data_IF_341419227809
#
_entry.id   IF_341419227809
#
_cell.length_a   1.000
_cell.length_b   1.000
_cell.length_c   1.000
_cell.angle_alpha   90.00
_cell.angle_beta   90.00
_cell.angle_gamma   90.00
#
_symmetry.space_group_name_H-M   'P 1'
#
loop_
_entity.id
_entity.type
_entity.pdbx_description
1 polymer ?
#
# COMPACT_ATOMS: atom_id res chain seq x y z
N UNK A 1 0.61 -7.41 63.31
CA UNK A 1 0.52 -6.23 62.28
C UNK A 1 0.23 -6.76 61.18
N UNK A 2 -0.53 -6.51 60.32
CA UNK A 2 -1.95 -6.84 59.71
C UNK A 2 -1.24 -7.65 57.83
N UNK A 3 -1.35 -8.26 57.34
CA UNK A 3 -1.61 -9.30 56.23
C UNK A 3 -2.29 -8.49 55.50
N UNK A 4 -2.96 -7.58 55.60
CA UNK A 4 -3.55 -6.84 54.79
C UNK A 4 -3.02 -5.44 54.02
N UNK A 5 -1.96 -5.10 54.73
CA UNK A 5 -1.27 -4.05 53.96
C UNK A 5 0.00 -4.81 52.91
N UNK A 6 0.16 -5.66 53.33
CA UNK A 6 1.12 -6.47 51.84
C UNK A 6 0.41 -6.54 50.72
N UNK A 7 -1.21 -6.90 51.32
CA UNK A 7 -1.76 -7.01 49.84
C UNK A 7 -2.12 -5.85 49.36
N UNK A 8 -2.29 -4.76 50.17
CA UNK A 8 -2.34 -3.20 49.51
C UNK A 8 -0.85 -3.28 48.47
N UNK A 9 0.42 -3.15 49.34
CA UNK A 9 1.12 -2.61 48.69
C UNK A 9 1.45 -3.56 47.23
N UNK A 10 1.32 -4.79 46.89
CA UNK A 10 1.45 -5.17 45.83
C UNK A 10 0.85 -4.69 44.65
N UNK A 11 -0.79 -4.30 45.11
CA UNK A 11 -1.77 -3.87 43.94
C UNK A 11 -1.45 -2.27 43.28
N UNK A 12 -0.63 -1.84 44.83
CA UNK A 12 -0.15 -0.24 44.36
C UNK A 12 1.22 0.01 43.32
N UNK A 13 1.95 -1.51 43.16
CA UNK A 13 3.09 -1.29 42.52
C UNK A 13 2.70 -1.73 41.24
N UNK A 14 1.79 -2.65 40.79
CA UNK A 14 0.94 -2.92 39.86
C UNK A 14 0.35 -1.63 38.70
N UNK A 15 -0.25 -0.90 39.63
CA UNK A 15 -0.30 0.31 38.91
C UNK A 15 0.30 1.35 38.32
N UNK A 16 1.68 1.08 38.66
CA UNK A 16 2.71 2.25 38.06
C UNK A 16 3.32 1.83 36.77
N UNK A 17 3.00 0.80 36.46
CA UNK A 17 3.62 -0.11 35.57
C UNK A 17 2.64 0.04 33.69
N UNK A 18 1.66 0.81 34.31
CA UNK A 18 0.97 1.04 32.93
C UNK A 18 1.24 3.20 32.76
N UNK A 19 1.92 2.54 32.37
CA UNK A 19 2.45 3.83 31.41
C UNK A 19 1.46 4.15 30.64
N UNK A 20 1.29 5.60 30.01
CA UNK A 20 0.09 6.03 28.93
C UNK A 20 0.90 5.32 27.64
N UNK A 21 -0.27 4.61 27.38
CA UNK A 21 0.07 3.97 25.45
C UNK A 21 0.63 5.51 24.81
N UNK A 22 1.56 5.76 24.65
CA UNK A 22 1.83 6.98 23.66
C UNK A 22 1.78 6.54 22.50
N UNK A 23 0.20 6.59 22.24
CA UNK A 23 -0.23 6.29 20.46
C UNK A 23 0.24 7.45 19.45
N UNK A 24 0.99 8.05 19.93
CA UNK A 24 1.75 9.38 18.60
C UNK A 24 2.77 9.46 19.14
N UNK A 25 3.46 10.35 17.90
CA UNK A 25 5.12 10.81 18.40
C UNK A 25 5.20 11.69 19.22
N UNK A 26 6.25 12.28 19.84
CA UNK A 26 6.46 13.94 20.27
C UNK A 26 6.47 14.71 18.96
N UNK A 27 6.67 16.35 19.65
CA UNK A 27 6.67 17.01 18.70
C UNK A 27 7.98 17.71 18.14
N UNK A 28 9.16 16.87 18.91
CA UNK A 28 10.50 16.61 18.87
C UNK A 28 10.82 15.79 17.78
N UNK A 29 10.17 14.16 17.66
CA UNK A 29 10.12 13.49 17.22
C UNK A 29 9.69 13.76 15.61
N UNK A 30 8.48 14.20 15.80
CA UNK A 30 7.76 14.41 14.62
C UNK A 30 8.62 16.06 13.79
N UNK A 31 9.52 16.56 14.19
CA UNK A 31 10.39 17.39 13.71
C UNK A 31 11.31 16.62 12.69
N UNK A 32 11.79 15.76 13.39
CA UNK A 32 12.49 14.65 11.87
C UNK A 32 12.01 14.78 10.91
N UNK A 33 10.49 14.92 10.05
CA UNK A 33 9.97 14.40 9.15
C UNK A 33 10.40 15.97 8.46
N UNK A 34 11.04 16.67 9.21
CA UNK A 34 11.34 18.02 8.62
C UNK A 34 13.03 17.66 8.28
N UNK A 35 13.80 17.46 8.79
CA UNK A 35 15.28 17.49 9.19
C UNK A 35 15.87 16.08 8.30
N UNK A 36 16.04 15.02 9.34
CA UNK A 36 16.42 13.94 8.98
C UNK A 36 15.83 12.84 8.47
N UNK A 37 14.46 12.96 8.72
CA UNK A 37 13.74 11.89 7.55
C UNK A 37 13.10 12.59 6.39
N UNK A 38 12.92 12.22 5.49
CA UNK A 38 11.76 12.86 4.08
C UNK A 38 10.15 13.33 5.24
N UNK A 39 9.40 14.12 4.35
CA UNK A 39 8.17 14.29 5.02
C UNK A 39 6.57 12.86 4.99
N UNK A 40 7.56 11.64 4.88
CA UNK A 40 6.65 10.81 4.37
C UNK A 40 7.75 9.85 5.28
N UNK A 41 8.07 10.10 6.20
CA UNK A 41 9.02 9.20 7.41
C UNK A 41 10.08 8.24 7.08
N UNK A 42 11.13 8.49 5.35
CA UNK A 42 11.65 7.45 5.10
C UNK A 42 13.23 8.23 5.34
N UNK A 43 14.39 7.18 5.73
CA UNK A 43 15.67 8.22 5.55
C UNK A 43 15.86 9.21 4.32
N UNK A 44 16.28 10.51 5.00
CA UNK A 44 16.73 11.43 3.48
C UNK A 44 17.79 11.06 3.34
N UNK A 45 18.71 11.12 3.83
CA UNK A 45 20.60 10.83 3.83
C UNK A 45 20.70 9.75 2.30
N UNK A 46 21.62 9.70 1.55
CA UNK A 46 22.20 8.73 0.62
C UNK A 46 22.39 7.47 1.98
N UNK A 47 22.58 6.44 1.27
CA UNK A 47 23.25 4.72 2.29
C UNK A 47 24.24 5.11 2.06
N UNK A 48 25.24 4.25 2.94
CA UNK A 48 26.81 4.52 3.02
C UNK A 48 27.57 4.05 1.67
N UNK A 49 26.88 3.61 1.31
CA UNK A 49 27.90 2.06 -0.09
C UNK A 49 27.48 3.28 -1.55
N UNK A 50 26.57 4.59 -1.22
CA UNK A 50 27.08 5.19 -2.32
C UNK A 50 25.70 4.92 -3.58
N UNK A 51 24.96 3.68 -3.47
CA UNK A 51 24.31 3.22 -4.59
C UNK A 51 22.66 3.89 -4.39
N UNK A 52 22.33 4.16 -3.40
CA UNK A 52 20.95 5.14 -3.33
C UNK A 52 21.27 6.66 -3.01
N UNK A 53 21.07 7.59 -3.52
CA UNK A 53 21.32 9.21 -3.10
C UNK A 53 20.24 9.64 -2.36
N UNK A 54 20.86 10.73 -1.71
CA UNK A 54 19.30 11.44 -0.77
C UNK A 54 18.32 11.93 -1.45
N UNK A 55 17.00 11.71 -0.52
CA UNK A 55 15.78 12.14 -1.47
C UNK A 55 16.11 14.16 -1.37
N UNK A 56 15.93 14.60 -2.31
CA UNK A 56 15.99 15.71 -2.76
C UNK A 56 14.70 16.87 -3.09
N UNK A 57 13.54 15.90 -3.07
CA UNK A 57 12.27 16.07 -2.92
C UNK A 57 11.43 15.57 -4.02
N UNK A 58 12.18 14.44 -4.50
CA UNK A 58 11.66 13.47 -5.81
C UNK A 58 11.15 14.45 -7.30
N UNK A 59 10.04 13.97 -8.01
CA UNK A 59 9.97 14.14 -9.19
C UNK A 59 8.86 14.92 -9.17
N UNK A 60 8.73 16.32 -8.70
CA UNK A 60 7.48 17.42 -9.12
C UNK A 60 6.93 17.22 -10.03
N UNK A 61 7.65 18.11 -11.17
CA UNK A 61 7.35 18.12 -12.92
C UNK A 61 7.03 16.97 -13.28
N UNK A 62 6.29 17.14 -14.56
CA UNK A 62 5.83 16.31 -15.72
C UNK A 62 6.83 16.26 -16.83
N UNK A 63 7.09 15.36 -17.68
CA UNK A 63 8.80 15.78 -18.50
C UNK A 63 7.74 16.82 -19.20
N UNK A 64 8.50 17.17 -20.35
CA UNK A 64 8.33 18.26 -21.15
C UNK A 64 7.54 17.93 -22.13
N UNK A 65 5.89 18.10 -22.52
CA UNK A 65 5.13 17.44 -23.47
C UNK A 65 4.15 16.68 -23.23
N UNK A 66 4.17 16.24 -21.96
CA UNK A 66 3.45 14.96 -21.88
C UNK A 66 2.21 15.60 -21.41
N UNK A 67 1.08 15.20 -22.06
CA UNK A 67 -0.06 15.72 -21.85
C UNK A 67 -1.03 14.52 -21.15
N UNK A 68 -2.33 14.81 -19.99
CA UNK A 68 -3.01 13.69 -20.21
C UNK A 68 -3.62 12.97 -20.86
N UNK A 69 -3.60 11.64 -20.39
CA UNK A 69 -4.19 10.41 -21.74
C UNK A 69 -2.90 10.09 -22.35
N UNK A 70 -1.56 10.49 -22.57
CA UNK A 70 -0.29 10.09 -23.05
C UNK A 70 0.22 8.94 -22.13
N UNK A 71 0.92 8.05 -22.64
CA UNK A 71 2.04 7.10 -22.41
C UNK A 71 2.95 7.97 -20.84
N UNK A 72 3.05 7.79 -20.05
CA UNK A 72 4.16 7.91 -18.84
C UNK A 72 5.23 7.93 -19.47
N UNK A 73 5.95 9.01 -19.96
CA UNK A 73 7.27 9.13 -20.64
C UNK A 73 8.57 8.31 -19.52
N UNK A 74 9.22 7.71 -19.89
CA UNK A 74 10.69 7.34 -19.31
C UNK A 74 11.54 8.49 -18.65
N UNK A 75 11.48 9.13 -17.70
CA UNK A 75 12.51 10.45 -17.62
C UNK A 75 13.82 9.57 -17.51
N UNK A 76 13.61 8.52 -17.48
CA UNK A 76 15.64 7.79 -17.49
C UNK A 76 15.82 7.15 -19.06
N UNK A 77 14.99 7.62 -19.84
CA UNK A 77 15.14 6.92 -21.26
C UNK A 77 16.83 6.50 -21.67
N UNK A 78 16.95 7.56 -21.42
CA UNK A 78 18.95 7.64 -22.15
C UNK A 78 20.07 6.92 -21.47
N UNK A 79 19.43 6.21 -19.86
CA UNK A 79 20.30 5.57 -18.87
C UNK A 79 21.06 4.32 -19.42
N UNK A 80 22.04 3.20 -19.14
CA UNK A 80 22.40 2.42 -19.42
C UNK A 80 22.72 1.74 -18.08
N UNK A 81 22.30 0.36 -18.20
CA UNK A 81 22.68 -0.67 -17.32
C UNK A 81 23.60 -0.25 -16.80
N UNK A 82 24.56 -0.19 -15.18
CA UNK A 82 25.67 -0.16 -14.25
C UNK A 82 26.35 -1.93 -14.77
N UNK A 83 25.17 -3.07 -14.53
CA UNK A 83 25.78 -4.20 -14.56
C UNK A 83 24.66 -4.89 -15.45
N UNK A 84 24.52 -6.27 -15.79
CA UNK A 84 23.81 -7.26 -15.84
C UNK A 84 24.01 -8.48 -14.98
N UNK A 85 23.26 -9.28 -14.09
CA UNK A 85 22.64 -10.43 -13.55
C UNK A 85 22.67 -11.45 -14.43
N UNK A 86 23.19 -12.47 -14.32
CA UNK A 86 22.67 -13.47 -15.12
C UNK A 86 23.21 -14.83 -14.71
N UNK A 87 22.86 -15.93 -15.21
CA UNK A 87 23.16 -17.09 -14.78
C UNK A 87 24.74 -17.78 -14.73
N UNK A 88 25.71 -16.48 -15.51
CA UNK A 88 26.96 -16.74 -15.36
C UNK A 88 27.59 -16.19 -14.01
N UNK A 89 27.19 -14.95 -13.97
CA UNK A 89 27.66 -14.01 -12.30
C UNK A 89 26.54 -14.02 -11.30
N UNK A 90 25.66 -14.86 -11.32
CA UNK A 90 24.48 -14.94 -10.72
C UNK A 90 24.92 -15.49 -8.90
N UNK A 91 25.94 -16.53 -8.97
CA UNK A 91 26.82 -16.64 -7.50
C UNK A 91 27.24 -15.32 -6.83
N UNK A 92 27.31 -14.03 -7.95
CA UNK A 92 28.32 -13.08 -6.97
C UNK A 92 27.01 -12.30 -6.13
N UNK A 93 25.94 -12.31 -6.94
CA UNK A 93 24.88 -11.99 -6.13
C UNK A 93 23.48 -12.84 -5.61
N UNK A 94 24.28 -13.33 -4.51
CA UNK A 94 23.17 -14.58 -4.55
C UNK A 94 22.13 -13.91 -3.56
N UNK A 95 23.07 -12.87 -2.75
CA UNK A 95 22.38 -12.32 -1.36
C UNK A 95 20.92 -10.97 -2.33
N UNK A 96 21.17 -10.87 -3.01
CA UNK A 96 20.00 -9.71 -4.12
C UNK A 96 19.15 -10.57 -4.74
N UNK A 97 19.17 -11.78 -5.13
CA UNK A 97 18.27 -12.75 -5.98
C UNK A 97 17.59 -13.36 -4.90
N UNK A 98 16.24 -13.61 -5.21
CA UNK A 98 15.25 -14.78 -4.83
C UNK A 98 15.41 -15.88 -5.14
N UNK A 99 15.13 -17.25 -5.03
CA UNK A 99 15.28 -18.60 -5.32
C UNK A 99 14.37 -18.63 -6.26
N UNK A 100 13.38 -17.78 -6.88
CA UNK A 100 12.60 -18.05 -8.05
C UNK A 100 13.31 -16.91 -8.97
N UNK A 101 13.84 -16.12 -9.04
CA UNK A 101 14.50 -15.49 -9.96
C UNK A 101 15.80 -16.11 -10.01
N UNK A 102 16.89 -16.92 -9.47
CA UNK A 102 17.88 -17.92 -9.38
C UNK A 102 17.38 -19.15 -10.66
N UNK A 103 15.89 -19.31 -10.12
CA UNK A 103 15.40 -20.57 -10.66
C UNK A 103 15.03 -20.06 -11.99
N UNK A 104 14.74 -18.96 -12.61
CA UNK A 104 14.66 -18.52 -14.11
C UNK A 104 15.78 -18.29 -14.95
N UNK A 105 16.81 -17.65 -14.24
CA UNK A 105 18.00 -17.45 -14.80
C UNK A 105 18.32 -18.98 -15.11
N UNK A 106 18.56 -20.28 -14.21
CA UNK A 106 19.04 -21.14 -14.43
C UNK A 106 18.41 -22.20 -15.87
N UNK A 107 16.99 -22.06 -15.46
CA UNK A 107 15.69 -22.07 -16.57
C UNK A 107 15.94 -21.75 -17.79
N UNK A 108 16.10 -20.31 -18.12
CA UNK A 108 16.17 -19.25 -19.15
C UNK A 108 17.95 -19.08 -19.46
N UNK A 109 18.51 -19.18 -20.47
CA UNK A 109 19.98 -18.89 -20.57
C UNK A 109 20.16 -17.06 -21.28
N UNK A 110 18.75 -17.00 -21.68
CA UNK A 110 19.27 -15.15 -21.93
C UNK A 110 18.53 -14.54 -20.64
N UNK A 111 17.89 -14.86 -19.93
CA UNK A 111 17.07 -14.29 -18.76
C UNK A 111 18.41 -13.68 -18.00
N UNK A 112 18.14 -12.18 -18.04
CA UNK A 112 19.71 -11.57 -17.28
C UNK A 112 18.20 -10.28 -16.22
N UNK A 113 18.88 -9.99 -15.23
CA UNK A 113 18.10 -8.72 -14.76
C UNK A 113 19.61 -7.40 -14.84
N UNK A 114 19.43 -6.74 -15.85
CA UNK A 114 20.10 -5.35 -15.82
C UNK A 114 20.00 -4.11 -14.51
N UNK A 115 20.49 -4.04 -14.37
CA UNK A 115 20.78 -3.04 -12.63
C UNK A 115 21.53 -1.64 -13.39
N UNK A 116 20.24 -0.33 -12.83
CA UNK A 116 20.33 1.01 -13.21
C UNK A 116 20.56 1.63 -12.08
N UNK A 117 20.83 2.86 -12.53
CA UNK A 117 21.40 4.28 -11.48
C UNK A 117 20.02 3.85 -10.35
N UNK A 118 20.20 4.05 -8.96
CA UNK A 118 18.94 4.41 -8.15
C UNK A 118 18.52 5.83 -8.38
N UNK A 119 17.53 6.07 -8.23
CA UNK A 119 16.35 7.15 -8.39
C UNK A 119 15.66 7.06 -7.14
N UNK A 120 15.49 8.42 -6.62
CA UNK A 120 14.33 8.60 -5.30
C UNK A 120 13.66 9.57 -6.27
N UNK A 121 12.89 9.65 -6.89
CA UNK A 121 11.52 10.04 -7.21
C UNK A 121 10.19 10.31 -6.95
N UNK A 122 9.95 9.59 -6.00
CA UNK A 122 8.72 9.62 -4.78
C UNK A 122 8.22 11.24 -4.33
N UNK A 123 7.37 11.45 -4.81
CA UNK A 123 7.02 12.91 -4.42
C UNK A 123 5.51 12.57 -4.20
N UNK A 124 4.60 13.76 -3.31
CA UNK A 124 3.48 13.79 -2.99
C UNK A 124 3.42 15.32 -2.52
N UNK A 125 2.31 15.47 -2.87
CA UNK A 125 1.76 17.27 -2.99
C UNK A 125 1.94 17.62 -1.66
N UNK A 126 2.37 19.14 -1.46
CA UNK A 126 2.30 19.60 0.05
C UNK A 126 2.07 19.60 1.39
N UNK A 127 0.23 19.55 0.88
CA UNK A 127 -0.54 19.40 1.75
C UNK A 127 -0.63 17.79 2.38
N UNK A 128 -0.38 16.68 1.60
CA UNK A 128 0.26 15.48 2.44
C UNK A 128 1.09 15.48 3.11
N UNK A 129 1.91 16.34 3.21
CA UNK A 129 3.54 16.25 4.25
C UNK A 129 2.77 17.49 5.09
N UNK A 130 2.19 18.21 5.12
CA UNK A 130 1.68 19.22 6.47
C UNK A 130 0.41 18.36 6.76
N UNK A 131 -0.03 17.50 6.24
CA UNK A 131 -1.20 16.64 7.03
C UNK A 131 -0.35 15.29 8.16
N UNK A 132 0.77 15.03 6.67
CA UNK A 132 1.59 13.40 7.26
C UNK A 132 2.03 14.36 8.86
N UNK A 133 2.60 15.52 8.80
CA UNK A 133 3.00 15.99 9.87
C UNK A 133 2.32 16.04 11.01
N UNK A 134 1.12 16.47 10.91
CA UNK A 134 -0.04 16.88 11.65
C UNK A 134 -0.72 15.59 12.55
N UNK A 135 -0.73 14.42 11.29
CA UNK A 135 -0.60 13.26 11.71
C UNK A 135 0.38 12.32 12.77
N UNK A 136 1.56 12.30 12.36
CA UNK A 136 2.86 12.01 13.58
C UNK A 136 2.42 12.17 15.39
N UNK A 137 2.02 13.58 15.51
CA UNK A 137 1.42 13.85 17.05
C UNK A 137 -0.11 13.69 17.47
N UNK A 138 -0.87 13.28 16.16
CA UNK A 138 -2.41 13.04 16.84
C UNK A 138 -3.00 11.95 16.48
N UNK A 139 -2.53 11.35 15.55
CA UNK A 139 -2.93 9.73 14.65
C UNK A 139 -2.48 8.53 16.32
N UNK A 140 -3.64 8.04 16.34
CA UNK A 140 -3.56 6.54 16.98
C UNK A 140 -4.00 5.39 16.61
N UNK A 141 -3.31 4.28 17.17
CA UNK A 141 -4.25 3.06 16.81
C UNK A 141 -5.34 2.88 17.69
N UNK A 142 -6.36 2.26 17.00
CA UNK A 142 -7.72 1.52 17.25
C UNK A 142 -8.01 0.09 17.46
N UNK A 143 -9.06 -0.18 17.92
CA UNK A 143 -9.21 -1.79 17.10
C UNK A 143 -8.51 -2.43 17.35
N UNK A 144 -7.61 -2.55 18.56
CA UNK A 144 -6.45 -3.50 18.91
C UNK A 144 -5.00 -3.55 17.50
N UNK A 145 -5.15 -2.62 17.26
CA UNK A 145 -4.47 -1.79 16.03
C UNK A 145 -5.10 -2.25 14.53
N UNK A 146 -6.32 -2.46 14.34
CA UNK A 146 -7.22 -2.64 12.84
C UNK A 146 -8.09 -1.66 12.82
N UNK A 147 -7.75 -0.37 13.32
CA UNK A 147 -8.21 0.70 13.13
C UNK A 147 -7.03 1.83 13.38
N UNK A 148 -7.48 3.22 12.69
CA UNK A 148 -6.94 4.59 12.81
C UNK A 148 -7.44 5.59 13.25
N UNK A 149 -7.31 6.06 14.21
CA UNK A 149 -8.21 7.70 14.57
C UNK A 149 -7.33 9.13 14.39
N UNK A 150 -7.76 9.74 14.84
CA UNK A 150 -6.82 11.09 14.63
C UNK A 150 -6.52 11.28 13.31
N UNK A 151 -6.44 11.02 12.11
CA UNK A 151 -4.97 10.71 11.12
C UNK A 151 -6.15 11.14 9.65
N UNK A 152 -5.78 11.98 9.17
CA UNK A 152 -6.65 12.13 7.55
C UNK A 152 -5.74 12.74 6.68
N UNK A 153 -5.68 12.38 5.04
CA UNK A 153 -5.20 13.48 4.32
C UNK A 153 -3.56 13.62 4.21
N UNK A 154 -2.72 12.43 5.21
CA UNK A 154 -1.16 12.56 5.24
C UNK A 154 -0.88 11.05 5.49
N UNK A 155 0.37 10.20 5.76
CA UNK A 155 0.45 8.71 6.29
C UNK A 155 0.04 9.19 8.13
N UNK A 156 -0.46 7.73 8.25
CA UNK A 156 -0.80 8.49 9.70
C UNK A 156 0.13 8.05 10.69
N UNK A 157 1.53 7.32 10.55
CA UNK A 157 2.50 6.83 11.56
C UNK A 157 4.21 7.24 10.51
N UNK A 158 4.14 8.52 10.50
CA UNK A 158 5.38 8.37 9.68
C UNK A 158 6.66 7.94 10.63
N UNK A 159 6.61 7.70 11.66
CA UNK A 159 7.34 7.39 12.39
C UNK A 159 7.06 5.87 13.44
N UNK A 160 6.84 5.05 12.46
CA UNK A 160 6.27 3.60 12.89
C UNK A 160 7.11 2.66 14.18
N UNK A 161 6.30 2.27 15.05
CA UNK A 161 7.13 2.03 16.66
C UNK A 161 6.56 0.58 16.66
N UNK A 162 5.67 0.02 15.66
CA UNK A 162 5.44 -1.29 15.60
C UNK A 162 4.60 -1.55 14.01
N UNK A 163 4.43 -3.25 14.37
CA UNK A 163 4.04 -3.75 12.71
C UNK A 163 2.57 -3.10 12.58
N UNK A 164 2.18 -2.74 13.43
CA UNK A 164 0.39 -2.22 12.95
C UNK A 164 0.34 -1.14 12.26
N UNK A 165 0.99 0.01 12.89
CA UNK A 165 1.60 1.38 12.52
C UNK A 165 2.27 0.79 10.96
N UNK A 166 2.94 0.49 10.52
CA UNK A 166 3.50 0.10 8.95
C UNK A 166 2.32 -0.37 8.36
N UNK A 167 1.70 -1.34 9.19
CA UNK A 167 0.62 -1.62 7.96
C UNK A 167 -0.71 -0.82 8.03
N UNK A 168 -0.90 0.23 8.60
CA UNK A 168 -1.86 1.19 8.41
C UNK A 168 -1.28 2.34 7.52
N UNK A 169 0.18 2.30 7.57
CA UNK A 169 0.23 3.04 6.52
C UNK A 169 0.39 2.61 5.60
N UNK A 170 1.10 0.93 5.21
CA UNK A 170 0.53 0.80 3.88
C UNK A 170 -0.81 0.86 3.57
N UNK A 171 -2.04 0.24 4.02
CA UNK A 171 -3.24 0.39 3.61
C UNK A 171 -3.74 2.14 3.83
N UNK A 172 -3.05 2.57 4.26
CA UNK A 172 -3.20 4.47 3.76
C UNK A 172 -2.25 5.09 3.35
N UNK A 173 -1.50 4.60 2.19
CA UNK A 173 -0.38 4.74 1.24
C UNK A 173 -1.13 6.04 0.45
N UNK A 174 -0.11 7.21 0.37
CA UNK A 174 -0.26 7.99 -0.59
C UNK A 174 0.08 7.49 -2.13
N UNK A 175 -0.97 7.20 -2.94
CA UNK A 175 -1.11 6.73 -4.54
C UNK A 175 -2.11 7.71 -4.82
N UNK A 176 -2.30 8.98 -4.91
CA UNK A 176 -3.42 9.73 -5.34
C UNK A 176 -4.78 10.08 -4.77
N UNK A 177 -5.45 10.71 -5.16
CA UNK A 177 -6.88 11.19 -4.45
C UNK A 177 -7.79 10.04 -5.03
N UNK A 178 -8.26 9.86 -6.71
CA UNK A 178 -8.66 9.45 -8.11
C UNK A 178 -7.79 8.80 -8.51
N UNK A 179 -8.25 7.70 -9.06
CA UNK A 179 -7.62 6.74 -10.11
C UNK A 179 -8.60 6.39 -10.96
N UNK A 180 -8.58 6.39 -12.06
CA UNK A 180 -9.71 5.56 -13.15
C UNK A 180 -8.55 4.84 -14.18
N UNK A 181 -8.51 3.62 -14.88
CA UNK A 181 -7.96 3.01 -15.84
C UNK A 181 -8.22 2.30 -16.52
N UNK A 182 -8.13 1.73 -17.26
CA UNK A 182 -8.74 0.13 -18.65
C UNK A 182 -7.99 -0.67 -17.95
N UNK A 183 -8.47 -2.24 -17.33
CA UNK A 183 -7.68 -3.28 -17.00
C UNK A 183 -8.33 -4.57 -18.17
N UNK A 184 -6.79 -4.93 -17.84
CA UNK A 184 -7.44 -6.32 -18.75
C UNK A 184 -6.49 -7.29 -18.35
N UNK A 185 -7.10 -8.06 -17.65
CA UNK A 185 -6.38 -9.62 -17.34
C UNK A 185 -6.23 -10.87 -18.40
N UNK A 186 -5.20 -10.94 -18.66
CA UNK A 186 -4.82 -12.62 -19.30
C UNK A 186 -4.46 -13.49 -18.54
N UNK A 187 -4.64 -14.75 -18.85
CA UNK A 187 -4.49 -16.04 -18.24
C UNK A 187 -3.31 -16.51 -19.53
N UNK A 188 -2.38 -17.03 -18.66
CA UNK A 188 -1.24 -17.30 -20.18
C UNK A 188 -0.73 -18.93 -19.79
N UNK A 189 -1.25 -19.89 -20.80
CA UNK A 189 -0.43 -21.00 -20.80
C UNK A 189 0.72 -21.62 -21.19
N UNK A 190 1.50 -22.57 -20.58
CA UNK A 190 2.68 -22.76 -20.57
C UNK A 190 3.26 -22.77 -21.97
N UNK A 191 2.73 -23.28 -22.92
CA UNK A 191 2.81 -23.04 -24.55
C UNK A 191 2.39 -21.84 -24.92
N UNK A 192 2.25 -20.59 -23.87
CA UNK A 192 2.17 -19.20 -24.87
C UNK A 192 0.57 -18.57 -25.05
N UNK A 193 -0.29 -20.00 -24.78
CA UNK A 193 -1.45 -18.99 -25.53
C UNK A 193 -1.95 -18.69 -24.55
N UNK A 194 -2.71 -17.42 -25.04
CA UNK A 194 -3.51 -16.32 -24.06
C UNK A 194 -5.16 -16.36 -23.97
N UNK A 195 -5.74 -16.57 -22.87
CA UNK A 195 -7.12 -15.78 -22.96
C UNK A 195 -7.37 -14.93 -21.92
N UNK A 196 -8.31 -13.56 -22.51
CA UNK A 196 -8.93 -13.07 -21.64
C UNK A 196 -9.59 -13.50 -20.27
N UNK A 197 -9.55 -13.18 -19.04
CA UNK A 197 -9.91 -13.77 -17.88
C UNK A 197 -11.06 -12.79 -17.50
N UNK A 198 -10.59 -11.55 -17.45
CA UNK A 198 -11.30 -10.18 -17.53
C UNK A 198 -10.59 -8.96 -18.23
N UNK A 199 -11.99 -7.98 -18.35
CA UNK A 199 -11.50 -6.75 -18.85
C UNK A 199 -12.15 -5.68 -18.74
N UNK A 200 -12.11 -4.33 -18.31
CA UNK A 200 -12.66 -3.18 -18.26
C UNK A 200 -12.17 -2.21 -17.78
N UNK A 201 -13.21 -1.58 -16.74
CA UNK A 201 -13.07 -0.10 -16.34
C UNK A 201 -12.56 0.02 -14.40
N UNK A 202 -11.46 0.17 -14.06
CA UNK A 202 -11.07 0.18 -12.42
C UNK A 202 -11.36 1.47 -12.47
N UNK A 203 -11.80 1.80 -11.26
CA UNK A 203 -12.12 3.15 -10.92
C UNK A 203 -12.00 2.94 -9.04
N UNK A 204 -10.78 4.07 -8.86
CA UNK A 204 -10.16 3.61 -6.55
C UNK A 204 -10.48 5.53 -6.59
N UNK A 205 -11.50 5.74 -5.60
CA UNK A 205 -11.24 7.39 -4.92
C UNK A 205 -10.75 7.02 -3.09
N UNK A 206 -9.71 7.87 -2.95
CA UNK A 206 -9.46 7.65 -2.13
C UNK A 206 -10.26 8.78 -0.63
N UNK A 207 -10.79 8.77 -0.45
CA UNK A 207 -11.96 9.13 0.33
C UNK A 207 -10.77 10.06 1.30
N UNK A 208 -10.14 9.16 2.11
CA UNK A 208 -8.98 9.72 3.45
C UNK A 208 -8.04 10.62 3.00
N UNK A 209 -7.84 10.85 1.71
CA UNK A 209 -6.85 11.84 0.24
C UNK A 209 -7.57 13.08 0.08
N UNK A 210 -9.22 12.87 -0.32
CA UNK A 210 -9.68 14.13 -0.28
C UNK A 210 -9.35 15.75 0.19
N UNK A 211 -9.17 16.51 -0.81
CA UNK A 211 -8.29 17.77 -0.67
C UNK A 211 -9.82 18.69 -0.11
N UNK A 212 -10.67 18.65 -0.35
CA UNK A 212 -11.75 19.08 -0.19
C UNK A 212 -12.82 18.95 1.46
N UNK A 213 -11.83 17.33 1.85
CA UNK A 213 -12.20 17.24 2.98
C UNK A 213 -11.59 17.45 4.30
N UNK A 214 -11.69 17.19 5.61
CA UNK A 214 -10.72 17.23 7.02
C UNK A 214 -11.21 16.53 7.86
N UNK A 215 -9.86 15.81 8.82
CA UNK A 215 -10.10 14.89 9.62
C UNK A 215 -12.02 15.49 10.34
N UNK A 216 -12.40 16.36 10.49
CA UNK A 216 -14.36 16.54 11.45
C UNK A 216 -14.74 16.31 10.46
N UNK A 217 -14.93 16.09 8.96
CA UNK A 217 -15.68 15.76 8.20
C UNK A 217 -15.73 14.47 7.59
N UNK A 218 -14.83 13.64 8.29
CA UNK A 218 -14.30 12.55 6.94
C UNK A 218 -15.37 11.39 8.39
N UNK A 219 -15.74 10.76 7.49
CA UNK A 219 -17.05 10.04 7.09
C UNK A 219 -16.44 8.32 7.59
N UNK A 220 -15.46 7.73 8.04
CA UNK A 220 -14.60 7.00 7.94
C UNK A 220 -14.37 5.68 6.63
N UNK A 221 -14.93 6.00 5.73
CA UNK A 221 -14.71 5.22 4.60
C UNK A 221 -13.01 5.81 4.05
N UNK A 222 -12.21 4.70 4.37
CA UNK A 222 -10.92 5.40 3.46
C UNK A 222 -10.50 5.35 2.18
N UNK A 223 -11.41 4.68 1.41
CA UNK A 223 -11.63 4.49 0.11
C UNK A 223 -12.67 3.54 -0.79
N UNK A 224 -12.93 4.23 -1.87
CA UNK A 224 -14.25 3.73 -2.25
C UNK A 224 -13.45 2.77 -3.69
N UNK A 225 -13.68 1.36 -4.29
CA UNK A 225 -13.22 0.97 -5.72
C UNK A 225 -14.69 0.22 -6.42
N UNK A 226 -14.70 0.81 -7.20
CA UNK A 226 -15.26 -0.08 -8.59
C UNK A 226 -14.81 -0.51 -9.86
N UNK A 227 -14.94 -1.79 -10.13
CA UNK A 227 -14.55 -2.51 -11.37
C UNK A 227 -16.03 -2.65 -11.88
N UNK A 228 -15.86 -2.39 -13.64
CA UNK A 228 -16.98 -2.75 -14.25
C UNK A 228 -16.61 -3.53 -15.57
N UNK A 229 -17.13 -4.20 -15.60
CA UNK A 229 -16.30 -5.94 -16.85
C UNK A 229 -16.93 -5.45 -18.18
N UNK A 230 -16.27 -4.88 -18.88
CA UNK A 230 -16.37 -4.81 -20.53
C UNK A 230 -15.89 -6.36 -21.47
N UNK A 231 -15.13 -7.01 -20.92
CA UNK A 231 -14.73 -8.12 -21.60
C UNK A 231 -14.29 -9.31 -20.65
N UNK A 232 -14.49 -10.52 -20.87
CA UNK A 232 -14.91 -10.78 -22.52
C UNK A 232 -16.42 -10.86 -22.19
N UNK A 233 -17.20 -11.44 -23.48
CA UNK A 233 -18.25 -10.67 -23.92
C UNK A 233 -19.36 -11.64 -22.55
N UNK A 234 -18.79 -12.67 -22.39
CA UNK A 234 -19.54 -13.92 -21.20
C UNK A 234 -19.70 -13.11 -19.71
N UNK A 235 -18.65 -12.35 -19.53
CA UNK A 235 -19.12 -11.25 -17.81
C UNK A 235 -19.34 -9.75 -18.61
N UNK A 236 -19.48 -9.33 -19.73
CA UNK A 236 -19.75 -7.91 -20.03
C UNK A 236 -20.70 -7.33 -19.27
N UNK A 237 -20.62 -6.66 -18.56
CA UNK A 237 -21.77 -6.05 -17.34
C UNK A 237 -21.25 -6.38 -15.92
N UNK A 238 -20.77 -7.36 -15.44
CA UNK A 238 -20.58 -7.83 -14.33
C UNK A 238 -19.78 -6.55 -14.10
N UNK A 239 -20.24 -6.29 -12.54
CA UNK A 239 -19.42 -5.45 -11.67
C UNK A 239 -19.37 -5.76 -9.84
N UNK A 240 -18.00 -4.97 -9.54
CA UNK A 240 -17.62 -5.03 -8.00
C UNK A 240 -17.95 -3.66 -7.72
N UNK A 241 -18.03 -3.62 -6.40
CA UNK A 241 -18.47 -1.80 -5.34
C UNK A 241 -17.84 -2.78 -4.10
N UNK A 242 -16.47 -1.83 -3.86
CA UNK A 242 -15.93 -1.43 -2.21
C UNK A 242 -16.13 -0.50 -1.73
N UNK A 243 -16.30 -0.84 -0.47
CA UNK A 243 -16.55 0.44 0.05
C UNK A 243 -15.40 0.05 1.38
N UNK A 244 -14.20 0.99 1.52
CA UNK A 244 -13.21 0.12 2.35
C UNK A 244 -13.39 1.85 3.61
N UNK A 245 -13.24 0.68 4.93
CA UNK A 245 -14.00 1.83 6.08
C UNK A 245 -12.34 1.38 6.42
N UNK A 246 -11.93 2.80 7.55
CA UNK A 246 -10.95 2.99 7.96
C UNK A 246 -10.86 2.00 9.29
N UNK A 247 -12.06 1.94 9.53
CA UNK A 247 -11.63 1.26 11.25
C UNK A 247 -12.23 -0.61 11.25
N UNK A 248 -12.08 -1.66 11.82
CA UNK A 248 -12.56 -2.94 12.00
C UNK A 248 -13.67 -2.88 12.17
N UNK A 249 -13.98 -2.05 13.64
CA UNK A 249 -15.29 -1.69 13.92
C UNK A 249 -16.55 -1.29 12.95
N UNK A 250 -16.39 -0.89 11.75
CA UNK A 250 -17.24 -0.48 10.70
C UNK A 250 -16.49 -1.52 9.63
N UNK A 251 -16.77 -3.02 9.36
CA UNK A 251 -16.69 -3.51 8.37
C UNK A 251 -16.66 -3.36 6.57
N UNK A 252 -15.72 -3.61 5.71
CA UNK A 252 -16.13 -3.45 4.46
C UNK A 252 -16.84 -4.08 4.11
N UNK A 253 -17.64 -2.86 3.41
CA UNK A 253 -18.85 -3.31 2.36
C UNK A 253 -18.44 -3.63 1.02
N UNK A 254 -18.81 -4.58 0.68
CA UNK A 254 -18.69 -5.18 -0.86
C UNK A 254 -19.72 -5.73 -1.64
N UNK A 255 -19.93 -5.25 -2.87
CA UNK A 255 -20.86 -5.84 -3.51
C UNK A 255 -20.75 -6.00 -5.07
N UNK A 256 -21.40 -7.30 -5.52
CA UNK A 256 -20.54 -7.86 -6.68
C UNK A 256 -22.01 -8.00 -7.43
N UNK A 257 -22.51 -7.83 -8.90
CA UNK A 257 -23.48 -7.75 -9.68
C UNK A 257 -23.02 -8.61 -10.59
N UNK A 258 -23.68 -9.76 -11.12
CA UNK A 258 -23.31 -10.94 -12.07
C UNK A 258 -24.38 -10.98 -12.97
N UNK A 259 -24.17 -10.97 -14.33
CA UNK A 259 -25.13 -11.03 -15.47
C UNK A 259 -25.85 -11.69 -15.38
N UNK A 260 -25.01 -12.91 -14.89
CA UNK A 260 -25.99 -14.81 -15.09
C UNK A 260 -27.15 -14.46 -13.98
N UNK A 261 -27.44 -13.62 -13.24
CA UNK A 261 -28.33 -14.04 -11.68
C UNK A 261 -28.82 -12.28 -11.92
N UNK A 262 -28.58 -11.16 -12.71
CA UNK A 262 -29.43 -10.13 -12.60
C UNK A 262 -29.18 -9.24 -11.04
N UNK A 263 -28.61 -9.71 -10.28
CA UNK A 263 -28.47 -9.70 -8.99
C UNK A 263 -27.69 -9.23 -8.42
N UNK A 264 -27.66 -7.93 -7.44
CA UNK A 264 -26.69 -7.27 -6.69
C UNK A 264 -26.26 -8.55 -5.84
N UNK A 265 -25.48 -8.58 -4.99
CA UNK A 265 -25.30 -9.38 -3.54
C UNK A 265 -24.36 -8.76 -2.63
N UNK A 266 -24.71 -8.48 -1.45
CA UNK A 266 -23.11 -8.50 -0.55
C UNK A 266 -22.31 -9.64 -0.51
N UNK A 267 -20.65 -9.35 -1.01
CA UNK A 267 -20.12 -10.46 -0.72
C UNK A 267 -18.69 -9.96 0.06
N UNK A 268 -19.17 -10.42 1.23
CA UNK A 268 -18.22 -10.15 2.43
C UNK A 268 -17.29 -11.31 2.70
N UNK A 269 -17.29 -12.46 1.95
CA UNK A 269 -16.60 -13.54 2.12
C UNK A 269 -15.10 -13.28 0.81
N UNK A 270 -15.28 -12.08 0.24
CA UNK A 270 -13.82 -11.57 -0.78
C UNK A 270 -12.85 -10.70 0.07
N UNK A 271 -12.10 -11.46 0.58
CA UNK A 271 -11.01 -10.75 1.03
C UNK A 271 -10.04 -12.41 1.49
N UNK A 272 -8.64 -11.92 1.94
CA UNK A 272 -7.33 -13.01 2.07
C UNK A 272 -7.40 -13.89 0.90
N UNK A 273 -7.01 -15.68 0.70
CA UNK A 273 -6.90 -16.72 -0.23
C UNK A 273 -8.19 -16.84 -1.00
N UNK A 274 -9.00 -15.65 -0.77
CA UNK A 274 -10.37 -16.07 -2.15
C UNK A 274 -9.36 -16.26 -3.47
N UNK A 275 -10.27 -17.35 -4.07
CA UNK A 275 -10.24 -17.20 -5.43
C UNK A 275 -10.51 -15.97 -6.16
N UNK A 276 -9.76 -14.93 -6.96
CA UNK A 276 -10.19 -14.06 -7.61
C UNK A 276 -10.81 -13.76 -8.89
N UNK A 277 -12.05 -13.92 -8.98
CA UNK A 277 -12.82 -13.89 -9.94
C UNK A 277 -12.59 -12.90 -11.17
N UNK A 278 -11.78 -12.15 -10.88
CA UNK A 278 -11.53 -11.01 -12.13
C UNK A 278 -9.92 -11.88 -13.00
N UNK A 279 -9.21 -12.38 -12.07
CA UNK A 279 -7.83 -13.72 -12.21
C UNK A 279 -8.61 -15.21 -13.22
N UNK A 280 -9.80 -15.41 -13.03
CA UNK A 280 -10.67 -16.50 -13.25
C UNK A 280 -10.38 -17.78 -12.17
N UNK A 281 -9.56 -17.09 -11.26
CA UNK A 281 -9.91 -18.25 -9.53
C UNK A 281 -8.01 -18.98 -10.04
N UNK A 282 -7.52 -18.12 -10.30
CA UNK A 282 -6.14 -18.73 -11.15
C UNK A 282 -5.14 -18.16 -9.05
N UNK A 283 -5.37 -16.61 -9.61
CA UNK A 283 -4.70 -16.22 -8.32
C UNK A 283 -5.75 -15.83 -7.17
N UNK A 284 -5.13 -15.36 -6.05
CA UNK A 284 -5.21 -14.93 -4.88
C UNK A 284 -6.29 -13.63 -4.61
N UNK A 285 -7.22 -13.07 -4.02
CA UNK A 285 -7.13 -11.74 -3.68
C UNK A 285 -6.20 -11.07 -2.98
N UNK A 286 -5.34 -11.59 -2.04
CA UNK A 286 -4.65 -10.84 -1.49
C UNK A 286 -3.13 -10.55 -2.34
N UNK A 287 -2.80 -11.32 -3.08
CA UNK A 287 -1.16 -11.39 -3.96
C UNK A 287 -2.12 -9.78 -4.72
N UNK A 288 -3.05 -9.73 -5.18
CA UNK A 288 -3.74 -8.94 -6.18
C UNK A 288 -2.75 -7.09 -5.36
N UNK A 289 -3.02 -7.35 -4.30
CA UNK A 289 -2.79 -5.96 -3.63
C UNK A 289 -1.97 -5.99 -1.98
N UNK A 290 -1.01 -7.24 -1.99
CA UNK A 290 -0.77 -7.80 -1.31
C UNK A 290 -0.74 -8.47 -0.16
N UNK A 291 -2.25 -7.20 0.24
CA UNK A 291 -2.99 -7.57 1.64
C UNK A 291 -4.26 -7.07 0.86
N UNK A 292 -5.08 -7.96 1.16
CA UNK A 292 -7.02 -7.55 0.96
C UNK A 292 -7.51 -7.90 1.69
N UNK A 293 -7.85 -7.08 2.79
CA UNK A 293 -9.34 -7.54 3.71
C UNK A 293 -8.69 -6.85 4.98
N UNK A 294 -8.79 -7.30 6.55
CA UNK A 294 -8.71 -7.39 7.63
C UNK A 294 -7.62 -7.83 8.23
N UNK A 295 -6.94 -7.37 8.76
CA UNK A 295 -5.49 -8.71 9.15
C UNK A 295 -5.96 -9.37 10.41
N UNK A 296 -6.81 -9.77 10.71
CA UNK A 296 -7.06 -10.90 11.80
C UNK A 296 -6.77 -12.31 11.62
N UNK A 297 -5.93 -12.65 9.94
CA UNK A 297 -5.51 -13.38 9.68
C UNK A 297 -4.04 -13.48 9.56
N UNK A 298 -3.42 -12.26 9.44
CA UNK A 298 -1.79 -11.42 9.23
C UNK A 298 -1.50 -11.91 10.26
#
# INVERSE_FOLDING_TARGET
MNRIHLKATLLATALLLAGPALAAVSAEEAAKLKTTLTPLGAERAANKDGTIPPWTGGLTKASPGFKPGDARPDPFAAEKPLYSINAKNMAQYDAHLSDGVKALMKKYPDFRIDVYPTHRTAAAPQWVYDNTFKNATRAKLVDNGHGTEGAYGGTPFPIPKDGYEVFQNHRLAWVGSYAQAPVRVWVVTADGKRAMASGGTQSFRRQFYDPEGSLEKFDGYAGLGKFVVSEPGSKAGEAILAHDNLNASNPRGLWQYLVGQRRVRKAPSVAYDTPDSVTSGIGLFDEAFMLFGPIDKH
#
